data_IF_246226796533
#
_entry.id   IF_246226796533
#
_cell.length_a   1.000
_cell.length_b   1.000
_cell.length_c   1.000
_cell.angle_alpha   90.00
_cell.angle_beta   90.00
_cell.angle_gamma   90.00
#
_symmetry.space_group_name_H-M   'P 1'
#
loop_
_entity.id
_entity.type
_entity.pdbx_description
1 polymer ?
#
# COMPACT_ATOMS: atom_id res chain seq x y z
N UNK A 1 -18.57 14.03 36.74
CA UNK A 1 -16.84 14.48 35.94
C UNK A 1 -16.03 12.98 36.48
N UNK A 2 -16.42 12.51 37.72
CA UNK A 2 -15.14 11.66 38.03
C UNK A 2 -14.74 10.30 36.66
N UNK A 3 -16.31 9.53 36.08
CA UNK A 3 -16.10 8.45 35.10
C UNK A 3 -15.49 8.44 34.10
N UNK A 4 -15.45 9.51 33.15
CA UNK A 4 -14.67 10.22 32.00
C UNK A 4 -13.04 10.21 32.34
N UNK A 5 -12.55 10.31 33.46
CA UNK A 5 -10.94 10.98 33.92
C UNK A 5 -10.50 8.95 33.89
N UNK A 6 -11.44 8.18 34.27
CA UNK A 6 -10.90 6.50 34.77
C UNK A 6 -11.04 6.27 33.15
N UNK A 7 -11.66 6.62 32.41
CA UNK A 7 -11.90 5.62 30.65
C UNK A 7 -10.76 6.59 30.19
N UNK A 8 -10.44 7.68 30.72
CA UNK A 8 -8.97 8.48 29.37
C UNK A 8 -7.78 8.03 30.16
N UNK A 9 -7.64 7.97 31.14
CA UNK A 9 -6.68 7.01 31.76
C UNK A 9 -6.41 5.97 31.17
N UNK A 10 -7.84 5.21 31.52
CA UNK A 10 -7.28 3.36 30.88
C UNK A 10 -7.27 3.43 29.30
N UNK A 11 -7.38 4.28 28.57
CA UNK A 11 -7.19 4.41 27.15
C UNK A 11 -5.86 5.20 27.14
N UNK A 12 -5.22 5.70 27.26
CA UNK A 12 -4.02 6.56 27.71
C UNK A 12 -2.88 5.43 28.01
N UNK A 13 -3.29 4.32 29.52
CA UNK A 13 -2.36 3.04 29.11
C UNK A 13 -2.23 2.03 28.24
N UNK A 14 -3.25 1.89 27.60
CA UNK A 14 -3.58 1.33 26.56
C UNK A 14 -3.01 1.61 25.47
N UNK A 15 -3.03 3.05 25.17
CA UNK A 15 -1.83 3.40 23.57
C UNK A 15 -0.59 3.22 24.25
N UNK A 16 -0.30 3.52 25.29
CA UNK A 16 0.89 3.63 26.02
C UNK A 16 1.39 1.74 25.78
N UNK A 17 0.77 0.87 26.56
CA UNK A 17 0.73 -0.24 26.09
C UNK A 17 1.49 -1.18 24.49
N UNK A 18 0.50 -0.58 23.56
CA UNK A 18 0.34 -0.44 22.27
C UNK A 18 1.75 0.45 21.55
N UNK A 19 2.12 1.53 22.01
CA UNK A 19 3.45 2.00 21.95
C UNK A 19 4.65 1.18 22.49
N UNK A 20 4.68 0.79 22.99
CA UNK A 20 6.01 -0.11 23.82
C UNK A 20 6.00 -1.21 22.72
N UNK A 21 4.93 -1.95 22.74
CA UNK A 21 5.18 -2.96 21.49
C UNK A 21 5.25 -2.80 20.44
N UNK A 22 4.92 -1.91 19.46
CA UNK A 22 5.79 -1.37 18.26
C UNK A 22 7.07 -1.26 18.37
N UNK A 23 7.70 -0.37 19.65
CA UNK A 23 8.90 0.08 19.62
C UNK A 23 9.63 -1.05 19.90
N UNK A 24 9.21 -2.40 20.41
CA UNK A 24 9.83 -3.68 20.16
C UNK A 24 10.21 -3.95 19.22
N UNK A 25 9.13 -4.22 18.24
CA UNK A 25 9.45 -4.60 16.99
C UNK A 25 10.20 -4.03 15.63
N UNK A 26 10.70 -4.80 15.27
CA UNK A 26 11.93 -4.88 14.34
C UNK A 26 11.76 -3.20 13.33
N UNK A 27 12.38 -2.43 13.10
CA UNK A 27 12.59 -1.46 12.36
C UNK A 27 12.10 -1.59 11.24
N UNK A 28 10.43 -1.29 10.89
CA UNK A 28 10.06 -2.14 9.31
C UNK A 28 10.83 -1.58 8.42
N UNK A 29 11.10 -2.54 7.61
CA UNK A 29 12.10 -2.28 6.04
C UNK A 29 11.42 -1.41 5.20
N UNK A 30 11.73 -0.58 4.43
CA UNK A 30 11.01 -0.06 3.50
C UNK A 30 11.58 0.12 2.28
N UNK A 31 10.74 0.31 1.13
CA UNK A 31 11.40 0.02 -0.07
C UNK A 31 11.85 1.27 -0.25
N UNK A 32 13.17 1.29 -1.38
CA UNK A 32 13.96 2.39 -1.30
C UNK A 32 13.10 3.20 -2.01
N UNK A 33 13.55 4.72 -1.80
CA UNK A 33 13.07 5.64 -2.21
C UNK A 33 11.59 6.28 -1.97
N UNK A 34 11.27 5.26 -1.11
CA UNK A 34 9.39 5.65 -0.97
C UNK A 34 9.67 6.71 0.11
N UNK A 35 8.84 7.82 0.44
CA UNK A 35 9.00 8.53 1.48
C UNK A 35 8.93 7.65 2.59
N UNK A 36 9.50 8.26 4.14
CA UNK A 36 9.41 7.62 4.93
C UNK A 36 7.79 8.17 6.08
N UNK A 37 7.04 9.23 5.21
CA UNK A 37 5.59 10.00 6.47
C UNK A 37 4.57 8.96 5.47
N UNK A 38 5.16 8.79 4.51
CA UNK A 38 4.00 7.98 2.98
C UNK A 38 3.73 6.30 3.53
N UNK A 39 5.05 5.93 4.04
CA UNK A 39 5.03 4.69 4.52
C UNK A 39 4.83 4.56 6.01
N UNK A 40 4.94 5.34 6.47
CA UNK A 40 4.44 4.74 8.27
C UNK A 40 3.19 5.61 7.74
N UNK A 41 2.18 6.24 7.32
CA UNK A 41 1.06 6.43 7.27
C UNK A 41 0.05 5.08 6.33
N UNK A 42 1.00 5.11 5.41
CA UNK A 42 0.47 3.27 4.81
C UNK A 42 0.55 2.30 6.20
N UNK A 43 1.01 1.94 6.58
CA UNK A 43 1.47 0.97 7.89
C UNK A 43 0.14 1.33 8.83
N UNK A 44 -0.12 2.66 9.31
CA UNK A 44 -1.21 3.33 10.15
C UNK A 44 -2.54 3.07 9.58
N UNK A 45 -2.78 3.13 8.47
CA UNK A 45 -3.97 2.73 8.28
C UNK A 45 -4.49 1.53 7.87
N UNK A 46 -3.55 0.38 7.50
CA UNK A 46 -3.62 -0.88 7.80
C UNK A 46 -4.03 -1.34 9.05
N UNK A 47 -2.75 -0.71 10.07
CA UNK A 47 -2.60 -1.27 11.20
C UNK A 47 -2.26 -2.69 11.58
N UNK A 48 -2.76 -3.90 11.12
CA UNK A 48 -2.37 -4.89 10.80
C UNK A 48 -2.56 -5.51 9.57
N UNK A 49 -1.91 -6.28 8.79
CA UNK A 49 -1.78 -6.76 7.90
C UNK A 49 -2.32 -8.57 7.78
N UNK A 50 -2.34 -9.17 9.10
CA UNK A 50 -2.48 -10.56 9.11
C UNK A 50 -4.20 -10.45 9.27
N UNK A 51 -4.83 -9.49 9.44
CA UNK A 51 -6.67 -8.96 9.17
C UNK A 51 -7.24 -9.76 7.56
N UNK A 52 -5.97 -9.70 6.56
CA UNK A 52 -6.51 -9.68 5.00
C UNK A 52 -6.03 -11.51 5.18
N UNK A 53 -6.81 -12.45 4.59
CA UNK A 53 -6.55 -13.01 4.49
C UNK A 53 -6.20 -13.77 2.74
N UNK A 54 -7.11 -13.01 2.13
CA UNK A 54 -6.86 -13.25 0.65
C UNK A 54 -6.35 -11.70 -0.21
N UNK A 55 -5.94 -11.74 -1.38
CA UNK A 55 -5.44 -10.93 -2.39
C UNK A 55 -5.83 -9.94 -2.65
N UNK A 56 -7.66 -10.80 -2.95
CA UNK A 56 -8.75 -9.50 -2.96
C UNK A 56 -9.48 -9.04 -1.92
N UNK A 57 -8.70 -9.27 -0.99
CA UNK A 57 -9.56 -8.43 0.30
C UNK A 57 -8.85 -7.27 0.71
N UNK A 58 -7.31 -7.61 0.70
CA UNK A 58 -6.13 -6.07 0.72
C UNK A 58 -7.03 -5.63 -0.88
N UNK A 59 -7.09 -5.82 -2.33
CA UNK A 59 -6.90 -5.23 -3.21
C UNK A 59 -8.16 -4.61 -3.04
N UNK A 60 -9.74 -4.73 -2.70
CA UNK A 60 -10.82 -3.98 -2.24
C UNK A 60 -10.48 -3.09 -1.48
N UNK A 61 -9.95 -2.91 0.00
CA UNK A 61 -9.73 -2.37 0.63
C UNK A 61 -9.00 -1.00 0.29
N UNK A 62 -8.48 -1.12 -0.68
CA UNK A 62 -7.29 0.43 -1.09
C UNK A 62 -8.45 1.30 -1.92
N UNK A 63 -9.61 0.44 -2.40
CA UNK A 63 -10.69 1.21 -3.59
C UNK A 63 -9.90 1.84 -5.08
N UNK A 64 -9.05 0.21 -5.29
CA UNK A 64 -8.40 0.58 -6.45
C UNK A 64 -8.67 -0.24 -7.40
N UNK A 65 -9.39 -1.05 -7.18
CA UNK A 65 -10.63 -2.15 -8.04
C UNK A 65 -11.44 -1.47 -8.60
N UNK A 66 -10.74 -2.07 -10.50
CA UNK A 66 -11.92 -1.41 -11.38
C UNK A 66 -13.61 -2.12 -11.36
N UNK A 67 -14.37 -1.36 -11.58
CA UNK A 67 -15.90 -1.35 -11.54
C UNK A 67 -15.84 -3.00 -12.78
N UNK A 68 -16.62 -3.80 -12.59
CA UNK A 68 -16.67 -4.75 -13.76
C UNK A 68 -18.31 -5.32 -13.94
N UNK A 69 -18.69 -4.77 -15.70
CA UNK A 69 -19.44 -5.34 -16.04
C UNK A 69 -19.36 -5.94 -16.65
N UNK A 70 -19.58 -7.31 -16.56
CA UNK A 70 -19.45 -8.58 -17.23
C UNK A 70 -20.89 -8.89 -17.57
N UNK A 71 -21.22 -9.44 -18.91
CA UNK A 71 -22.28 -10.48 -19.33
C UNK A 71 -22.06 -11.31 -20.23
N UNK A 72 -22.18 -12.99 -20.16
CA UNK A 72 -21.75 -13.85 -21.32
C UNK A 72 -20.52 -13.59 -21.67
N UNK A 73 -20.30 -13.11 -22.98
CA UNK A 73 -19.21 -12.77 -23.68
C UNK A 73 -18.50 -11.34 -23.79
N UNK A 74 -19.75 -10.59 -22.86
CA UNK A 74 -18.50 -9.28 -22.56
C UNK A 74 -18.24 -8.70 -21.26
N UNK A 75 -17.40 -8.73 -21.41
CA UNK A 75 -16.10 -7.83 -20.30
C UNK A 75 -16.12 -6.57 -20.49
N UNK A 76 -16.43 -5.99 -19.66
CA UNK A 76 -15.99 -4.47 -19.54
C UNK A 76 -15.71 -3.72 -17.90
N UNK A 77 -14.26 -3.24 -17.74
CA UNK A 77 -14.10 -2.65 -16.98
C UNK A 77 -13.92 -1.46 -17.17
N UNK A 78 -14.82 -0.50 -15.86
CA UNK A 78 -15.23 0.93 -15.64
C UNK A 78 -14.46 1.66 -14.84
N UNK A 79 -14.74 2.45 -13.91
CA UNK A 79 -13.48 3.24 -13.75
C UNK A 79 -13.56 2.56 -11.91
N UNK A 80 -12.56 2.90 -11.34
CA UNK A 80 -12.52 2.63 -10.12
C UNK A 80 -13.44 2.73 -9.23
N UNK A 81 -13.77 1.38 -8.15
CA UNK A 81 -14.81 1.28 -7.29
C UNK A 81 -14.97 2.47 -6.42
N UNK A 82 -13.56 2.78 -6.28
CA UNK A 82 -13.87 4.10 -5.06
C UNK A 82 -14.19 3.59 -3.51
N UNK A 83 -14.90 2.58 -3.10
CA UNK A 83 -15.22 1.96 -2.18
C UNK A 83 -14.15 1.42 -1.91
N UNK A 84 -13.56 1.65 -0.71
CA UNK A 84 -12.51 1.66 -0.09
C UNK A 84 -11.59 2.93 0.57
N UNK A 85 -10.18 2.58 1.36
CA UNK A 85 -9.70 3.30 2.24
C UNK A 85 -9.23 4.81 1.28
N UNK A 86 -9.72 5.89 1.33
CA UNK A 86 -9.21 7.03 0.09
C UNK A 86 -7.62 7.32 0.78
N UNK A 87 -7.58 7.08 2.04
CA UNK A 87 -6.12 7.68 1.92
C UNK A 87 -5.07 7.02 1.67
N UNK A 88 -4.82 5.32 1.75
CA UNK A 88 -4.47 4.39 1.29
C UNK A 88 -4.37 4.68 -0.67
N UNK A 89 -5.34 4.53 -1.03
CA UNK A 89 -5.60 5.16 -2.71
C UNK A 89 -4.50 5.95 -2.81
N UNK A 90 -4.49 7.47 -2.54
CA UNK A 90 -3.60 8.15 -2.60
C UNK A 90 -2.24 8.07 -2.45
N UNK A 91 -2.32 7.53 -1.22
CA UNK A 91 -0.79 6.99 -0.38
C UNK A 91 -0.02 6.31 -1.85
N UNK A 92 -0.83 5.09 -2.45
CA UNK A 92 -0.66 4.02 -3.17
C UNK A 92 0.07 4.94 -4.72
N UNK A 93 -0.68 5.86 -4.93
CA UNK A 93 -0.68 6.06 -6.13
C UNK A 93 0.36 7.32 -6.15
N UNK A 94 0.95 8.21 -4.99
CA UNK A 94 2.23 8.61 -4.87
C UNK A 94 3.19 7.46 -4.95
N UNK A 95 3.06 6.55 -4.05
CA UNK A 95 4.31 5.44 -4.16
C UNK A 95 5.09 4.96 -5.46
N UNK A 96 3.56 4.55 -6.43
CA UNK A 96 4.08 4.29 -7.52
C UNK A 96 4.71 5.41 -8.12
N UNK A 97 4.80 6.62 -7.94
CA UNK A 97 5.58 7.67 -8.87
C UNK A 97 7.28 7.62 -8.11
N UNK A 98 7.00 7.68 -7.29
CA UNK A 98 8.37 7.33 -6.25
C UNK A 98 9.20 5.62 -6.96
N UNK A 99 8.34 4.79 -6.04
CA UNK A 99 9.00 3.32 -7.44
C UNK A 99 9.73 3.42 -8.42
N UNK A 100 8.86 3.92 -9.47
CA UNK A 100 9.44 4.48 -10.85
C UNK A 100 10.61 5.09 -10.91
N UNK A 101 10.82 5.68 -10.01
CA UNK A 101 12.17 6.28 -9.98
C UNK A 101 13.07 5.80 -9.49
N UNK A 102 13.09 5.07 -8.11
CA UNK A 102 13.69 4.31 -7.40
C UNK A 102 14.01 2.83 -7.13
N UNK A 103 12.91 2.35 -8.27
CA UNK A 103 12.96 0.73 -7.98
C UNK A 103 12.37 0.59 -9.23
N UNK A 104 13.12 0.64 -10.28
CA UNK A 104 12.94 0.23 -11.64
C UNK A 104 12.86 -0.99 -11.90
N UNK A 105 13.24 -1.77 -11.75
CA UNK A 105 13.21 -3.38 -11.38
C UNK A 105 12.05 -3.86 -10.17
N UNK A 106 11.43 -3.54 -9.87
CA UNK A 106 10.20 -3.73 -9.05
C UNK A 106 9.91 -4.41 -10.38
N UNK A 107 9.00 -5.66 -10.33
CA UNK A 107 8.11 -6.67 -11.02
C UNK A 107 7.00 -6.19 -11.64
N UNK A 108 6.36 -5.18 -10.74
CA UNK A 108 4.93 -4.35 -10.99
C UNK A 108 5.19 -3.64 -12.48
N UNK A 109 6.09 -2.73 -12.12
CA UNK A 109 7.01 -1.30 -13.16
C UNK A 109 7.03 -2.27 -14.67
N UNK A 110 8.34 -3.31 -14.32
CA UNK A 110 8.95 -3.75 -15.30
C UNK A 110 7.38 -4.76 -16.56
N UNK A 111 6.30 -5.01 -15.95
CA UNK A 111 4.97 -5.59 -16.31
C UNK A 111 5.10 -3.95 -17.69
N UNK A 112 4.69 -3.31 -17.17
CA UNK A 112 3.79 -2.31 -17.89
C UNK A 112 5.32 -1.10 -18.50
N UNK A 113 6.48 -1.42 -18.27
CA UNK A 113 7.43 -0.62 -18.64
C UNK A 113 7.63 -0.45 -20.43
N UNK A 114 7.53 -1.47 -20.97
CA UNK A 114 7.13 -1.50 -22.46
C UNK A 114 6.11 -0.24 -22.74
N UNK A 115 5.01 -0.71 -22.13
CA UNK A 115 3.61 -0.26 -22.68
C UNK A 115 3.50 1.36 -22.27
N UNK A 116 4.27 1.69 -20.91
CA UNK A 116 4.87 2.96 -20.66
C UNK A 116 5.42 4.05 -21.52
N UNK A 117 6.17 2.81 -22.40
CA UNK A 117 7.56 4.07 -23.31
C UNK A 117 6.68 4.25 -24.93
N UNK A 118 5.47 3.20 -25.29
CA UNK A 118 4.67 3.32 -26.48
C UNK A 118 3.94 4.81 -26.66
N UNK A 119 4.80 5.70 -27.63
CA UNK A 119 4.35 7.08 -28.15
C UNK A 119 2.70 7.46 -28.30
N UNK A 120 2.11 6.79 -28.51
CA UNK A 120 0.90 6.51 -28.31
C UNK A 120 0.24 6.48 -27.83
N UNK A 121 0.73 6.53 -26.27
CA UNK A 121 0.03 5.93 -25.29
C UNK A 121 -0.75 7.48 -24.84
N UNK A 122 -2.36 7.41 -24.69
CA UNK A 122 -2.96 8.32 -24.05
C UNK A 122 -3.09 8.57 -22.86
N UNK A 123 -3.23 10.13 -22.16
CA UNK A 123 -2.87 10.35 -20.34
C UNK A 123 -3.79 10.01 -19.86
N UNK A 124 -4.96 9.18 -20.28
CA UNK A 124 -5.77 8.37 -19.55
C UNK A 124 -5.67 6.66 -19.28
N UNK A 125 -4.69 6.36 -20.10
CA UNK A 125 -4.49 4.91 -20.35
C UNK A 125 -3.28 5.05 -19.45
N UNK A 126 -2.08 6.24 -19.19
CA UNK A 126 -0.80 6.14 -18.53
C UNK A 126 -1.67 6.02 -17.33
N UNK A 127 -2.54 6.72 -16.47
CA UNK A 127 -3.37 6.87 -14.97
C UNK A 127 -4.07 5.70 -15.06
N UNK A 128 -4.14 4.66 -15.88
CA UNK A 128 -5.03 3.16 -15.04
C UNK A 128 -3.83 2.30 -15.31
N UNK A 129 -2.94 2.55 -16.12
CA UNK A 129 -1.55 1.75 -15.43
C UNK A 129 -0.69 1.96 -13.91
N UNK A 130 -0.52 3.09 -13.93
CA UNK A 130 -0.33 3.98 -12.46
C UNK A 130 -1.56 2.92 -11.44
N UNK A 131 -2.31 3.09 -11.61
CA UNK A 131 -3.55 2.44 -10.77
C UNK A 131 -3.50 1.05 -10.47
N UNK A 132 -3.07 0.34 -11.78
CA UNK A 132 -2.82 -1.17 -11.88
C UNK A 132 -1.28 -1.05 -11.31
N UNK A 133 -0.26 -0.65 -11.20
CA UNK A 133 0.45 -1.02 -10.47
C UNK A 133 0.28 -0.37 -8.64
N UNK A 134 -0.29 0.56 -8.63
CA UNK A 134 -0.99 0.23 -7.21
C UNK A 134 -1.46 -0.63 -6.31
N UNK A 135 -2.44 -0.51 -7.21
CA UNK A 135 -3.02 -2.12 -6.59
C UNK A 135 -2.23 -3.24 -6.67
N UNK A 136 -1.62 -3.64 -7.47
CA UNK A 136 0.16 -4.85 -7.68
C UNK A 136 0.60 -4.93 -6.30
N UNK A 137 1.36 -3.76 -6.16
CA UNK A 137 1.80 -2.90 -4.73
C UNK A 137 1.26 -3.09 -3.32
N UNK A 138 -0.11 -2.85 -3.33
CA UNK A 138 -0.98 -3.34 -2.00
C UNK A 138 -0.93 -4.68 -1.94
N UNK A 139 -1.25 -5.22 -2.89
CA UNK A 139 -1.51 -6.88 -2.48
C UNK A 139 0.28 -7.67 -2.32
N UNK A 140 1.25 -7.38 -3.04
CA UNK A 140 2.57 -7.41 -3.32
C UNK A 140 3.67 -7.35 -2.11
N UNK A 141 3.23 -6.54 -1.37
CA UNK A 141 3.45 -5.41 -0.36
C UNK A 141 2.56 -5.86 1.08
N UNK A 142 1.56 -6.28 0.69
CA UNK A 142 1.35 -7.52 1.37
C UNK A 142 1.09 -9.21 1.74
N UNK A 143 1.67 -9.70 0.79
CA UNK A 143 2.75 -10.52 0.83
C UNK A 143 3.91 -10.62 1.31
N UNK A 144 4.86 -9.27 1.10
CA UNK A 144 5.95 -9.17 1.88
C UNK A 144 5.53 -9.31 3.59
N UNK A 145 4.47 -8.60 3.76
CA UNK A 145 4.31 -8.23 5.69
C UNK A 145 3.70 -9.27 6.04
N UNK A 146 3.43 -9.93 5.61
CA UNK A 146 3.09 -12.08 5.72
C UNK A 146 3.98 -12.87 5.76
N UNK A 147 5.18 -12.94 5.48
CA UNK A 147 6.11 -13.47 5.15
C UNK A 147 6.03 -14.44 3.53
N UNK A 148 5.15 -14.36 2.66
CA UNK A 148 4.67 -14.66 1.67
C UNK A 148 5.94 -14.82 0.63
N UNK A 149 6.68 -13.81 0.36
CA UNK A 149 7.56 -13.49 -0.44
C UNK A 149 8.39 -12.44 0.23
N UNK A 150 9.35 -12.72 -0.50
CA UNK A 150 10.90 -11.46 0.05
C UNK A 150 10.97 -10.44 -0.78
N UNK A 151 11.06 -9.27 -0.27
CA UNK A 151 11.06 -8.15 -1.24
C UNK A 151 12.14 -8.00 -2.14
N UNK A 152 13.29 -8.93 -2.36
CA UNK A 152 14.06 -9.21 -3.01
C UNK A 152 13.44 -9.80 -4.37
N UNK A 153 12.62 -11.04 -4.21
CA UNK A 153 11.89 -11.69 -5.43
C UNK A 153 11.31 -10.69 -5.96
N UNK A 154 10.18 -9.71 -6.12
CA UNK A 154 9.78 -8.79 -5.82
C UNK A 154 10.31 -7.80 -6.98
N UNK A 155 11.64 -7.75 -6.38
CA UNK A 155 12.73 -6.32 -7.01
C UNK A 155 12.91 -5.39 -6.73
N UNK A 156 12.31 -5.38 -4.88
CA UNK A 156 12.10 -4.32 -4.26
C UNK A 156 13.76 -3.72 -3.34
N UNK A 157 14.26 -3.09 -3.62
CA UNK A 157 15.31 -2.46 -2.91
C UNK A 157 15.05 -2.24 -1.78
N UNK A 158 15.46 -2.29 -0.28
CA UNK A 158 15.16 -2.72 0.69
C UNK A 158 15.98 -1.33 1.84
N UNK A 159 15.75 -0.41 2.47
CA UNK A 159 16.12 0.44 3.46
C UNK A 159 15.45 0.57 5.20
N UNK A 160 16.68 0.45 5.87
CA UNK A 160 15.75 0.65 7.52
C UNK A 160 15.51 2.33 7.12
N UNK A 161 13.94 2.49 8.25
CA UNK A 161 13.61 3.57 8.82
C UNK A 161 15.03 4.15 9.02
N UNK A 162 14.80 5.61 8.94
CA UNK A 162 15.51 6.40 9.47
C UNK A 162 14.61 6.82 10.66
N UNK A 163 15.06 6.71 12.00
CA UNK A 163 14.87 7.09 13.17
C UNK A 163 14.61 8.12 13.26
N UNK A 164 13.59 8.75 13.25
CA UNK A 164 13.60 10.04 13.61
C UNK A 164 13.92 10.48 14.95
N UNK A 165 15.21 10.56 15.37
CA UNK A 165 15.77 11.25 16.32
C UNK A 165 14.96 12.26 16.85
N UNK A 166 14.18 12.43 17.78
CA UNK A 166 13.29 13.29 18.74
C UNK A 166 14.48 13.84 19.45
#
# INVERSE_FOLDING_TARGET
>A
MAPLRTIIVAIDEQIAAVQKRMEEMDAPAMPHGMATVIFQQMEREVCDWNRFENRKQIGSYTGLCPSEDTSAQRRFQGSINKHGNPRLRHMLIECVWLLMRWNPDYRGILKWRDKLLEAKLTKASKKKIVVAIARQFAVDWWRVRTGRITPEELGLSMKPLRTISA
#
